data_IF_700884509405
#
_entry.id   IF_700884509405
#
_cell.length_a   1.000
_cell.length_b   1.000
_cell.length_c   1.000
_cell.angle_alpha   90.00
_cell.angle_beta   90.00
_cell.angle_gamma   90.00
#
_symmetry.space_group_name_H-M   'P 1'
#
loop_
_entity.id
_entity.type
_entity.pdbx_description
1 polymer ?
#
# COMPACT_ATOMS: atom_id res chain seq x y z
N UNK A 1 -23.97 13.93 -3.85
CA UNK A 1 -23.20 13.44 -5.08
C UNK A 1 -23.87 13.08 -6.22
N UNK A 2 -24.08 14.20 -7.41
CA UNK A 2 -24.82 13.48 -8.46
C UNK A 2 -24.90 12.66 -8.65
N UNK A 3 -25.66 11.84 -9.45
CA UNK A 3 -25.45 10.85 -9.92
C UNK A 3 -24.61 10.28 -11.11
N UNK A 4 -24.07 11.00 -11.93
CA UNK A 4 -22.94 11.33 -12.70
C UNK A 4 -21.54 11.34 -12.48
N UNK A 5 -21.36 11.93 -11.07
CA UNK A 5 -20.52 12.27 -10.90
C UNK A 5 -19.74 10.70 -9.53
N UNK A 6 -21.21 10.21 -8.89
CA UNK A 6 -20.79 8.81 -8.59
C UNK A 6 -20.39 7.63 -9.52
N UNK A 7 -20.94 7.78 -10.73
CA UNK A 7 -20.84 6.85 -11.82
C UNK A 7 -19.32 6.83 -12.14
N UNK A 8 -18.76 8.34 -12.15
CA UNK A 8 -17.59 8.46 -13.04
C UNK A 8 -16.68 7.93 -11.71
N UNK A 9 -16.76 8.48 -10.78
CA UNK A 9 -16.06 7.52 -9.22
C UNK A 9 -16.25 6.03 -9.19
N UNK A 10 -16.91 5.55 -9.61
CA UNK A 10 -17.09 4.02 -9.50
C UNK A 10 -16.50 3.46 -10.84
N UNK A 11 -16.61 3.86 -11.97
CA UNK A 11 -15.73 3.74 -13.11
C UNK A 11 -14.04 4.15 -12.81
N UNK A 12 -13.69 4.88 -12.04
CA UNK A 12 -12.30 4.98 -12.12
C UNK A 12 -11.75 4.06 -11.18
N UNK A 13 -12.59 3.53 -10.08
CA UNK A 13 -12.21 2.33 -9.28
C UNK A 13 -12.23 1.26 -10.25
N UNK A 14 -13.19 0.99 -10.82
CA UNK A 14 -13.28 -0.71 -11.70
C UNK A 14 -12.32 -0.40 -12.81
N UNK A 15 -11.69 0.87 -13.20
CA UNK A 15 -10.44 0.83 -14.11
C UNK A 15 -9.30 0.95 -13.58
N UNK A 16 -9.13 1.08 -12.20
CA UNK A 16 -8.34 0.84 -11.61
C UNK A 16 -7.92 -0.57 -10.98
N UNK A 17 -9.04 -1.23 -10.50
CA UNK A 17 -9.10 -2.42 -10.29
C UNK A 17 -8.82 -3.39 -10.95
N UNK A 18 -9.44 -3.16 -12.72
CA UNK A 18 -8.86 -3.79 -13.79
C UNK A 18 -7.00 -3.68 -14.06
N UNK A 19 -7.10 -2.32 -13.96
CA UNK A 19 -5.48 -2.26 -14.91
C UNK A 19 -4.78 -2.94 -13.39
N UNK A 20 -4.66 -2.84 -12.18
CA UNK A 20 -3.87 -3.67 -11.21
C UNK A 20 -4.29 -5.45 -11.29
N UNK A 21 -5.33 -5.99 -11.77
CA UNK A 21 -5.26 -6.61 -11.92
C UNK A 21 -4.68 -7.32 -13.09
N UNK A 22 -5.07 -6.58 -14.42
CA UNK A 22 -3.63 -7.42 -15.38
C UNK A 22 -2.71 -6.96 -15.33
N UNK A 23 -1.88 -6.01 -14.59
CA UNK A 23 -0.72 -5.82 -13.97
C UNK A 23 0.10 -7.14 -13.08
N UNK A 24 -0.89 -7.22 -12.09
CA UNK A 24 -0.76 -8.24 -11.42
C UNK A 24 -0.70 -9.75 -11.54
N UNK A 25 -0.95 -9.98 -13.17
CA UNK A 25 -0.70 -11.27 -13.80
C UNK A 25 0.33 -11.08 -14.89
N UNK A 26 0.80 -9.58 -15.09
CA UNK A 26 1.94 -9.72 -15.81
C UNK A 26 3.44 -10.07 -14.74
N UNK A 27 3.01 -9.60 -13.46
CA UNK A 27 4.55 -9.64 -12.34
C UNK A 27 4.57 -10.98 -11.73
N UNK A 28 2.93 -11.85 -11.62
CA UNK A 28 2.71 -13.36 -11.02
C UNK A 28 4.12 -13.87 -11.99
N UNK A 29 3.49 -13.79 -13.29
CA UNK A 29 4.96 -14.16 -14.70
C UNK A 29 5.96 -13.85 -14.52
N UNK A 30 6.84 -12.84 -14.11
CA UNK A 30 7.95 -12.21 -13.62
C UNK A 30 8.21 -12.76 -12.34
N UNK A 31 7.58 -13.59 -11.38
CA UNK A 31 8.00 -13.56 -10.69
C UNK A 31 7.96 -12.57 -9.21
N UNK A 32 7.55 -11.61 -9.61
CA UNK A 32 7.41 -10.06 -8.75
C UNK A 32 6.11 -9.97 -7.62
N UNK A 33 6.27 -9.71 -6.32
CA UNK A 33 5.33 -10.03 -5.40
C UNK A 33 4.04 -8.85 -6.26
N UNK A 34 2.95 -9.48 -6.05
CA UNK A 34 1.91 -9.04 -6.65
C UNK A 34 1.36 -7.57 -6.01
N UNK A 35 1.51 -7.49 -4.77
CA UNK A 35 1.29 -5.74 -4.05
C UNK A 35 1.65 -4.51 -4.81
N UNK A 36 3.27 -5.36 -5.83
CA UNK A 36 4.36 -4.04 -5.93
C UNK A 36 3.48 -3.49 -7.34
N UNK A 37 2.25 -4.83 -8.41
CA UNK A 37 1.67 -3.95 -9.42
C UNK A 37 1.03 -2.82 -8.88
N UNK A 38 0.21 -2.70 -8.15
CA UNK A 38 -0.84 -1.95 -7.73
C UNK A 38 0.04 -0.23 -7.41
N UNK A 39 1.28 -0.49 -7.00
CA UNK A 39 2.10 0.71 -6.58
C UNK A 39 2.65 1.26 -8.26
N UNK A 40 2.97 0.11 -9.13
CA UNK A 40 3.41 0.32 -10.40
C UNK A 40 2.60 1.33 -11.32
N UNK A 41 1.29 0.87 -10.98
CA UNK A 41 0.12 1.21 -11.93
C UNK A 41 -0.39 2.85 -11.32
N UNK A 42 -0.66 2.99 -10.08
CA UNK A 42 -0.53 3.78 -9.35
C UNK A 42 0.74 5.25 -9.87
N UNK A 43 1.80 4.72 -9.97
CA UNK A 43 3.05 5.39 -10.39
C UNK A 43 2.79 6.10 -11.95
N UNK A 44 2.77 4.93 -12.59
CA UNK A 44 2.23 4.96 -14.23
C UNK A 44 1.58 5.53 -14.44
N UNK A 45 0.20 6.00 -13.70
CA UNK A 45 -0.69 6.92 -14.02
C UNK A 45 -0.45 8.24 -13.53
N UNK A 46 0.01 8.13 -12.18
CA UNK A 46 0.65 9.99 -11.95
C UNK A 46 1.57 10.45 -13.04
N UNK A 47 2.45 9.89 -13.60
CA UNK A 47 2.94 10.35 -14.60
C UNK A 47 2.26 10.64 -16.43
N UNK A 48 1.03 9.64 -16.22
CA UNK A 48 0.76 10.64 -17.81
C UNK A 48 -0.31 11.66 -17.84
N UNK A 49 -0.70 12.16 -18.70
CA UNK A 49 -1.99 12.81 -18.65
C UNK A 49 -3.43 12.54 -18.22
N UNK A 50 -3.43 10.90 -18.31
CA UNK A 50 -4.93 10.38 -17.84
C UNK A 50 -4.77 10.86 -16.12
N UNK A 51 -4.44 11.28 -14.90
CA UNK A 51 -4.19 11.70 -13.87
C UNK A 51 -4.60 12.69 -13.59
N UNK A 52 -4.70 13.68 -14.39
CA UNK A 52 -5.95 15.16 -14.49
C UNK A 52 -7.47 14.81 -14.64
N UNK A 53 -7.57 13.74 -14.65
CA UNK A 53 -8.98 13.00 -15.26
C UNK A 53 -9.74 12.41 -13.95
N UNK A 54 -8.67 11.98 -13.32
CA UNK A 54 -8.78 11.28 -12.19
C UNK A 54 -8.61 11.45 -10.71
N UNK A 55 -7.86 12.35 -10.76
CA UNK A 55 -7.19 13.19 -9.37
C UNK A 55 -8.19 13.27 -8.42
N UNK A 56 -9.22 14.28 -8.89
CA UNK A 56 -10.25 14.71 -7.96
C UNK A 56 -11.12 13.07 -7.53
N UNK A 57 -11.11 12.18 -7.85
CA UNK A 57 -11.82 11.35 -7.36
C UNK A 57 -10.60 10.35 -6.25
N UNK A 58 -9.87 10.06 -6.52
CA UNK A 58 -8.34 9.13 -6.14
C UNK A 58 -7.42 10.14 -5.05
N UNK A 59 -7.98 11.47 -4.85
CA UNK A 59 -7.18 12.29 -3.58
C UNK A 59 -8.82 12.76 -2.72
N UNK A 60 -9.91 12.54 -3.00
CA UNK A 60 -10.99 12.43 -2.79
C UNK A 60 -11.43 11.84 -1.38
N UNK A 61 -11.93 12.17 0.00
CA UNK A 61 -12.06 11.91 0.99
C UNK A 61 -13.01 10.64 0.66
N UNK A 62 -13.83 10.03 -0.36
CA UNK A 62 -14.24 8.83 -0.44
C UNK A 62 -13.22 7.85 -0.63
N UNK A 63 -12.33 8.38 -1.49
CA UNK A 63 -11.02 7.26 -1.56
C UNK A 63 -10.06 7.11 -0.46
N UNK A 64 -10.04 7.92 0.01
CA UNK A 64 -8.84 8.24 1.70
C UNK A 64 -10.00 6.73 2.23
N UNK A 65 -11.04 7.15 2.71
CA UNK A 65 -11.79 6.12 3.76
C UNK A 65 -11.75 4.77 2.65
N UNK A 66 -12.03 4.49 1.86
CA UNK A 66 -11.93 2.85 0.99
C UNK A 66 -10.47 2.54 1.08
N UNK A 67 -9.25 2.91 0.60
CA UNK A 67 -8.21 2.78 1.29
C UNK A 67 -7.60 2.01 2.85
N UNK A 68 -8.04 3.68 3.28
CA UNK A 68 -8.30 2.85 4.56
C UNK A 68 -8.82 1.56 5.28
N UNK A 69 -9.80 1.40 4.83
CA UNK A 69 -10.70 -0.02 4.93
C UNK A 69 -10.20 -1.19 4.21
N UNK A 70 -9.63 -0.92 2.84
CA UNK A 70 -8.60 -2.16 2.27
C UNK A 70 -7.59 -2.30 3.51
N UNK A 71 -6.59 -1.27 3.62
CA UNK A 71 -5.37 -1.88 4.74
C UNK A 71 -6.63 -2.55 6.43
N UNK A 72 -7.05 -1.78 6.53
CA UNK A 72 -7.84 -2.37 7.64
C UNK A 72 -8.22 -3.81 7.78
N UNK A 73 -8.78 -4.44 6.44
CA UNK A 73 -9.27 -5.57 6.38
C UNK A 73 -7.94 -6.26 5.88
N UNK A 74 -6.80 -5.80 5.19
CA UNK A 74 -5.95 -6.95 5.26
C UNK A 74 -5.07 -7.04 6.59
N UNK A 75 -5.03 -5.69 7.23
CA UNK A 75 -4.61 -6.38 8.80
C UNK A 75 -5.27 -7.28 9.69
N UNK A 76 -6.72 -7.28 9.65
CA UNK A 76 -7.73 -7.79 9.89
C UNK A 76 -7.07 -9.74 9.01
N UNK A 77 -7.35 -9.76 8.22
CA UNK A 77 -7.04 -10.79 7.62
C UNK A 77 -5.91 -11.58 7.78
N UNK A 78 -4.72 -10.71 7.75
CA UNK A 78 -3.36 -11.24 8.28
C UNK A 78 -3.40 -11.46 10.06
N UNK A 79 -4.19 -10.92 10.42
CA UNK A 79 -4.28 -11.34 12.15
C UNK A 79 -5.37 -12.54 12.43
N UNK A 80 -6.22 -12.43 11.45
CA UNK A 80 -7.13 -13.86 11.48
C UNK A 80 -6.52 -15.50 11.26
N UNK A 81 -5.70 -15.17 10.45
CA UNK A 81 -4.07 -16.36 9.86
C UNK A 81 -3.24 -16.77 10.93
N UNK A 82 -2.60 -15.32 12.22
CA UNK A 82 -2.03 -15.86 13.01
C UNK A 82 -2.24 -16.87 14.04
N UNK A 83 -1.29 -18.04 14.47
CA UNK A 83 -1.44 -18.64 15.60
C UNK A 83 -1.34 -18.13 16.97
N UNK A 84 -2.14 -17.30 17.83
CA UNK A 84 -1.92 -17.08 18.65
C UNK A 84 -0.87 -17.79 20.07
N UNK A 85 -0.87 -19.29 19.53
CA UNK A 85 -0.21 -20.64 20.61
C UNK A 85 1.27 -20.13 19.90
N UNK A 86 1.75 -20.08 18.77
CA UNK A 86 3.18 -19.94 17.78
C UNK A 86 3.50 -18.55 17.97
N UNK A 87 2.48 -17.49 18.15
CA UNK A 87 3.22 -16.00 18.45
C UNK A 87 3.68 -16.32 20.12
N UNK A 88 2.71 -16.81 21.00
CA UNK A 88 3.12 -16.52 22.22
C UNK A 88 4.30 -17.34 22.66
N UNK A 89 4.73 -18.89 22.16
CA UNK A 89 5.99 -19.50 22.46
C UNK A 89 7.66 -18.86 21.70
N UNK A 90 6.97 -18.29 21.00
CA UNK A 90 8.57 -17.34 19.87
C UNK A 90 8.20 -16.14 20.65
N UNK A 91 7.32 -15.44 21.62
CA UNK A 91 7.43 -13.93 21.78
C UNK A 91 8.52 -13.34 22.17
N UNK A 92 9.86 -13.89 22.35
CA UNK A 92 10.92 -13.52 23.12
C UNK A 92 11.73 -13.15 21.44
N UNK A 93 11.84 -14.28 20.91
CA UNK A 93 12.69 -14.15 19.04
C UNK A 93 11.84 -12.96 18.66
N UNK A 94 10.26 -12.96 18.28
CA UNK A 94 9.74 -12.07 17.88
C UNK A 94 9.76 -10.26 18.41
N UNK A 95 9.96 -10.21 19.44
CA UNK A 95 10.16 -8.91 19.85
C UNK A 95 11.42 -8.44 19.95
N UNK A 96 12.53 -9.57 19.81
CA UNK A 96 14.13 -9.01 19.88
C UNK A 96 14.29 -8.92 17.98
N UNK A 97 13.62 -9.33 17.67
CA UNK A 97 13.86 -9.39 15.88
C UNK A 97 12.93 -7.90 15.72
N UNK A 98 11.81 -8.05 15.97
CA UNK A 98 10.71 -6.84 15.88
C UNK A 98 12.42 -5.35 16.02
N UNK A 99 12.27 -5.36 17.51
CA UNK A 99 12.97 -3.88 17.95
C UNK A 99 14.30 -3.77 17.22
N UNK A 100 15.49 -4.89 16.87
CA UNK A 100 16.33 -5.12 15.72
C UNK A 100 16.12 -4.48 14.74
N UNK A 101 15.36 -5.24 14.15
CA UNK A 101 14.61 -4.55 12.65
C UNK A 101 13.93 -3.20 12.32
N UNK A 102 13.44 -3.02 13.43
CA UNK A 102 13.40 -1.33 13.25
C UNK A 102 13.99 -0.64 14.04
N UNK A 103 14.74 -0.79 15.07
CA UNK A 103 15.54 0.35 15.67
C UNK A 103 16.45 0.64 14.67
N UNK A 104 16.95 -0.45 14.20
CA UNK A 104 18.62 -0.71 13.79
C UNK A 104 19.05 0.25 12.51
N UNK A 105 17.22 -0.16 11.08
CA UNK A 105 17.55 0.49 9.98
C UNK A 105 16.95 2.42 10.34
N UNK A 106 16.13 2.68 11.58
CA UNK A 106 15.96 3.56 12.04
C UNK A 106 17.02 4.38 11.79
N UNK A 107 17.81 4.32 12.98
CA UNK A 107 18.79 4.75 13.32
C UNK A 107 20.17 5.16 12.11
N UNK A 108 20.25 3.81 11.50
CA UNK A 108 21.00 3.89 10.36
C UNK A 108 20.47 4.65 8.86
N UNK A 109 19.20 5.13 8.67
CA UNK A 109 18.67 6.30 7.87
C UNK A 109 18.76 7.16 8.26
N UNK A 110 18.05 7.73 9.96
CA UNK A 110 18.35 8.67 10.48
C UNK A 110 19.99 9.22 10.10
N UNK A 111 20.94 8.32 10.69
CA UNK A 111 22.72 8.56 10.27
C UNK A 111 22.46 9.24 8.81
N UNK A 112 22.09 8.86 7.85
CA UNK A 112 22.32 9.39 5.91
C UNK A 112 21.90 10.11 6.08
N UNK A 113 20.25 10.55 7.09
CA UNK A 113 20.09 11.90 6.10
C UNK A 113 20.48 13.28 7.02
N UNK A 114 21.02 13.13 8.09
CA UNK A 114 21.77 14.00 8.87
C UNK A 114 22.94 14.23 8.28
N UNK A 115 23.82 12.73 7.83
CA UNK A 115 24.85 13.06 6.79
C UNK A 115 24.63 13.90 5.12
N UNK A 116 23.76 13.39 5.12
CA UNK A 116 23.13 14.62 3.68
C UNK A 116 22.89 15.95 4.00
N UNK A 117 22.74 16.59 5.34
CA UNK A 117 22.54 18.23 6.07
C UNK A 117 20.73 18.17 6.08
N UNK A 118 20.21 17.19 6.34
CA UNK A 118 18.96 17.16 6.78
C UNK A 118 18.72 16.98 8.10
N UNK A 119 17.99 18.20 9.14
CA UNK A 119 17.59 18.40 9.95
C UNK A 119 16.89 17.51 10.88
N UNK A 120 16.83 16.79 11.81
CA UNK A 120 15.68 16.17 12.93
C UNK A 120 14.63 16.65 12.87
#
# INVERSE_FOLDING_TARGET
MSDLLMGEFLLTLALLFALVYFASGIFERARVPTILAALFVALFIKYTPIYSHIEPFVTGETFTILAQLGVLFLLFFVGLQIDLEDMTSQSREIITATVLNTTLPFIMGMTVMLYLGYDW
#
